data_IF_910739923034
#
_entry.id   IF_910739923034
#
_cell.length_a   1.000
_cell.length_b   1.000
_cell.length_c   1.000
_cell.angle_alpha   90.00
_cell.angle_beta   90.00
_cell.angle_gamma   90.00
#
_symmetry.space_group_name_H-M   'P 1'
#
loop_
_entity.id
_entity.type
_entity.pdbx_description
1 polymer ?
#
# COMPACT_ATOMS: atom_id res chain seq x y z
N UNK A 1 6.28 17.54 -3.49
CA UNK A 1 5.34 16.12 -2.76
C UNK A 1 4.35 15.47 -2.26
N UNK A 2 4.46 15.59 -1.45
CA UNK A 2 3.00 15.31 0.04
C UNK A 2 1.81 15.81 -0.72
N UNK A 3 1.82 17.38 -1.21
CA UNK A 3 0.97 18.10 -0.70
C UNK A 3 -0.42 17.67 -2.93
N UNK A 4 0.70 17.07 -3.54
CA UNK A 4 0.08 16.95 -5.25
C UNK A 4 -1.03 15.80 -4.69
N UNK A 5 -0.93 14.70 -3.85
CA UNK A 5 -1.98 13.80 -3.79
C UNK A 5 -2.99 14.20 -3.03
N UNK A 6 -2.69 15.09 -1.62
CA UNK A 6 -3.63 15.77 -0.56
C UNK A 6 -4.91 16.68 -1.67
N UNK A 7 -4.16 17.27 -2.76
CA UNK A 7 -4.73 18.27 -3.47
C UNK A 7 -5.38 17.21 -4.32
N UNK A 8 -4.87 16.58 -5.00
CA UNK A 8 -6.04 15.43 -6.36
C UNK A 8 -6.94 14.92 -5.59
N UNK A 9 -6.69 14.39 -4.39
CA UNK A 9 -8.31 14.23 -3.28
C UNK A 9 -8.97 14.96 -3.12
N UNK A 10 -8.81 16.32 -2.48
CA UNK A 10 -9.42 17.59 -2.25
C UNK A 10 -10.18 18.06 -3.14
N UNK A 11 -9.79 18.47 -4.62
CA UNK A 11 -10.14 18.60 -6.09
C UNK A 11 -10.93 18.06 -6.65
N UNK A 12 -11.35 16.47 -6.45
CA UNK A 12 -11.67 15.54 -6.54
C UNK A 12 -13.44 14.82 -6.34
N UNK A 13 -12.75 15.15 -4.49
CA UNK A 13 -13.48 14.89 -3.79
C UNK A 13 -13.57 13.30 -3.60
N UNK A 14 -12.53 12.75 -3.86
CA UNK A 14 -12.32 11.54 -3.86
C UNK A 14 -12.60 10.31 -2.34
N UNK A 15 -12.31 11.10 -1.47
CA UNK A 15 -13.01 10.39 -0.23
C UNK A 15 -13.64 11.33 0.71
N UNK A 16 -14.70 11.72 0.25
CA UNK A 16 -15.64 12.58 0.58
C UNK A 16 -17.16 12.31 1.15
N UNK A 17 -16.96 10.92 1.04
CA UNK A 17 -17.85 9.93 0.88
C UNK A 17 -17.94 9.49 2.37
N UNK A 18 -18.87 8.60 3.03
CA UNK A 18 -18.98 8.54 4.78
C UNK A 18 -18.01 6.63 4.53
N UNK A 19 -18.29 6.45 2.87
CA UNK A 19 -17.11 4.99 3.04
C UNK A 19 -15.73 5.73 2.08
N UNK A 20 -14.89 4.59 3.45
CA UNK A 20 -13.37 5.32 3.04
C UNK A 20 -13.15 4.42 1.35
N UNK A 21 -13.88 4.54 0.41
CA UNK A 21 -13.61 3.46 -0.88
C UNK A 21 -12.83 4.64 -2.01
N UNK A 22 -12.42 4.88 -3.12
CA UNK A 22 -12.10 5.30 -4.05
C UNK A 22 -12.74 4.16 -5.66
N UNK A 23 -13.42 4.26 -6.42
CA UNK A 23 -14.17 4.00 -7.04
C UNK A 23 -13.45 3.69 -8.49
N UNK A 24 -13.68 2.94 -9.27
CA UNK A 24 -13.44 2.92 -10.74
C UNK A 24 -14.07 4.21 -11.57
N UNK A 25 -15.14 4.60 -11.28
CA UNK A 25 -15.54 5.20 -11.71
C UNK A 25 -14.67 6.76 -11.20
N UNK A 26 -14.94 7.00 -10.41
CA UNK A 26 -13.84 7.91 -9.48
C UNK A 26 -12.46 8.29 -10.00
N UNK A 27 -11.92 7.20 -10.79
CA UNK A 27 -10.51 6.73 -11.25
C UNK A 27 -10.97 7.82 -12.73
N UNK A 28 -12.14 7.00 -13.35
CA UNK A 28 -11.84 7.41 -14.80
C UNK A 28 -12.76 9.13 -14.92
N UNK A 29 -12.92 9.43 -14.32
CA UNK A 29 -13.42 10.70 -14.03
C UNK A 29 -12.27 11.77 -13.95
N UNK A 30 -11.25 11.18 -12.84
CA UNK A 30 -10.33 11.69 -13.11
C UNK A 30 -9.31 11.86 -14.04
N UNK A 31 -8.99 10.71 -14.35
CA UNK A 31 -7.92 10.41 -15.81
C UNK A 31 -8.90 11.04 -16.65
N UNK A 32 -10.17 11.27 -17.11
CA UNK A 32 -11.13 12.10 -18.05
C UNK A 32 -10.62 13.63 -17.91
N UNK A 33 -10.34 14.46 -16.91
CA UNK A 33 -10.03 15.45 -16.52
C UNK A 33 -8.40 15.91 -16.30
N UNK A 34 -7.63 15.07 -15.55
CA UNK A 34 -6.25 15.42 -16.09
C UNK A 34 -5.62 14.63 -16.97
N UNK A 35 -6.04 14.08 -17.64
CA UNK A 35 -5.58 12.86 -18.80
C UNK A 35 -4.87 13.54 -19.77
N UNK A 36 -3.58 13.55 -20.02
CA UNK A 36 -2.93 13.77 -21.12
C UNK A 36 -2.53 12.69 -21.87
N UNK A 37 -2.27 13.06 -23.04
CA UNK A 37 -2.28 11.62 -24.18
C UNK A 37 -0.60 11.57 -23.59
N UNK A 38 -0.58 9.99 -23.94
CA UNK A 38 1.09 10.01 -23.41
C UNK A 38 1.77 9.78 -24.77
N UNK A 39 3.15 10.26 -24.82
CA UNK A 39 4.18 9.78 -25.87
C UNK A 39 4.35 8.65 -25.82
N UNK A 40 5.02 8.31 -27.28
CA UNK A 40 4.76 6.50 -27.44
C UNK A 40 6.15 6.03 -26.51
N UNK A 41 7.14 6.78 -25.83
CA UNK A 41 7.89 6.30 -25.34
C UNK A 41 7.87 6.04 -23.54
N UNK A 42 6.77 7.05 -23.26
CA UNK A 42 5.81 6.99 -22.04
C UNK A 42 5.13 5.81 -21.65
N UNK A 43 4.44 4.98 -23.06
CA UNK A 43 3.53 3.83 -23.67
C UNK A 43 4.34 2.80 -23.38
N UNK A 44 5.24 3.02 -24.24
CA UNK A 44 6.61 1.52 -23.48
C UNK A 44 6.83 1.90 -22.30
N UNK A 45 7.52 2.72 -21.79
CA UNK A 45 7.60 2.82 -19.76
C UNK A 45 6.46 1.93 -19.45
N UNK A 46 5.37 2.57 -19.43
CA UNK A 46 4.22 1.80 -19.04
C UNK A 46 4.02 0.15 -18.64
N UNK A 47 4.02 0.16 -20.57
CA UNK A 47 4.16 -1.34 -20.51
C UNK A 47 4.98 -2.15 -20.10
N UNK A 48 6.26 -1.84 -20.12
CA UNK A 48 7.39 -2.78 -19.47
C UNK A 48 7.33 -2.31 -18.13
N UNK A 49 6.89 -1.48 -17.24
CA UNK A 49 6.34 -1.50 -16.07
C UNK A 49 5.32 -2.57 -15.49
N UNK A 50 4.27 -2.93 -16.35
CA UNK A 50 3.00 -4.24 -15.76
C UNK A 50 4.00 -5.20 -16.72
N UNK A 51 4.34 -4.98 -17.52
CA UNK A 51 5.14 -6.25 -17.58
C UNK A 51 6.24 -7.09 -16.50
N UNK A 52 7.02 -6.39 -15.92
CA UNK A 52 7.32 -6.37 -14.74
C UNK A 52 6.76 -7.08 -13.93
N UNK A 53 5.64 -5.85 -13.33
CA UNK A 53 4.81 -5.94 -12.40
C UNK A 53 4.23 -7.51 -12.28
N UNK A 54 3.91 -7.88 -13.41
CA UNK A 54 2.90 -9.54 -13.84
C UNK A 54 3.81 -10.23 -13.88
N UNK A 55 5.01 -10.76 -14.05
CA UNK A 55 5.82 -11.29 -13.82
C UNK A 55 6.57 -11.76 -12.79
N UNK A 56 7.26 -10.40 -12.40
CA UNK A 56 8.39 -10.46 -10.99
C UNK A 56 8.31 -9.44 -9.85
N UNK A 57 7.46 -8.34 -10.55
CA UNK A 57 7.20 -7.52 -9.17
C UNK A 57 5.68 -8.31 -8.06
N UNK A 58 4.74 -7.40 -7.65
CA UNK A 58 3.90 -7.39 -6.66
C UNK A 58 2.45 -7.18 -7.72
N UNK A 59 2.65 -6.91 -8.54
CA UNK A 59 1.16 -7.38 -9.84
C UNK A 59 0.62 -5.65 -9.51
N UNK A 60 -0.67 -5.42 -9.06
CA UNK A 60 -1.58 -4.26 -9.00
C UNK A 60 -1.12 -3.52 -8.01
N UNK A 61 -0.51 -3.99 -6.84
CA UNK A 61 0.12 -3.31 -6.05
C UNK A 61 1.51 -1.99 -6.24
N UNK A 62 2.38 -2.64 -7.10
CA UNK A 62 4.12 -1.99 -7.35
C UNK A 62 4.11 -0.67 -7.70
N UNK A 63 2.75 -0.43 -8.07
CA UNK A 63 2.78 1.14 -8.36
C UNK A 63 2.41 2.33 -7.10
N UNK A 64 1.24 1.43 -6.39
CA UNK A 64 0.98 1.81 -5.02
C UNK A 64 2.16 1.99 -3.95
N UNK A 65 2.84 0.86 -3.98
CA UNK A 65 4.18 1.04 -3.04
C UNK A 65 5.32 2.14 -3.45
N UNK A 66 5.50 2.83 -4.54
CA UNK A 66 5.94 4.45 -4.47
C UNK A 66 5.58 4.92 -4.52
N UNK A 67 4.04 5.16 -3.94
CA UNK A 67 3.07 6.18 -3.80
C UNK A 67 3.39 6.55 -2.41
N UNK A 68 3.40 8.03 -1.94
CA UNK A 68 3.23 8.58 -0.56
C UNK A 68 2.09 8.15 0.35
N UNK A 69 2.06 7.23 0.62
CA UNK A 69 0.53 6.18 1.53
C UNK A 69 1.35 5.64 2.64
N UNK A 70 0.58 5.29 3.85
CA UNK A 70 1.15 4.59 4.93
C UNK A 70 1.65 3.28 5.00
N UNK A 71 0.92 2.72 3.96
CA UNK A 71 0.77 1.69 3.54
C UNK A 71 -0.01 1.06 2.60
N UNK A 72 0.28 -0.70 2.40
CA UNK A 72 -0.82 -1.15 1.25
C UNK A 72 -1.35 -2.71 2.19
N UNK A 73 -2.40 -3.40 1.38
CA UNK A 73 -2.37 -5.00 2.64
C UNK A 73 -3.62 -5.04 1.06
N UNK A 74 -3.31 -6.84 0.83
CA UNK A 74 -4.38 -7.51 0.10
C UNK A 74 -4.53 -8.91 1.56
N UNK A 75 -5.94 -9.87 0.76
CA UNK A 75 -5.98 -10.68 1.66
C UNK A 75 -6.53 -10.32 2.74
N UNK A 76 -6.35 -9.13 3.41
CA UNK A 76 -7.06 -8.51 4.38
C UNK A 76 -8.55 -8.14 3.91
N UNK A 77 -9.79 -8.65 4.50
CA UNK A 77 -11.19 -8.46 4.75
C UNK A 77 -11.50 -7.44 6.03
N UNK A 78 -12.01 -6.71 5.66
CA UNK A 78 -13.19 -6.13 6.98
C UNK A 78 -14.64 -6.28 6.10
N UNK A 79 -14.83 -6.42 5.38
CA UNK A 79 -16.34 -6.66 4.59
C UNK A 79 -16.18 -8.15 3.86
N UNK A 80 -17.15 -9.11 3.42
CA UNK A 80 -17.14 -10.21 3.16
C UNK A 80 -16.76 -9.34 1.57
N UNK A 81 -16.07 -10.43 0.70
CA UNK A 81 -15.85 -9.61 -1.05
C UNK A 81 -14.79 -8.91 -1.38
N UNK A 82 -13.95 -8.79 0.45
CA UNK A 82 -13.18 -7.34 -0.20
C UNK A 82 -11.77 -8.02 -0.12
N UNK A 83 -11.43 -9.01 0.23
CA UNK A 83 -10.60 -9.51 0.41
C UNK A 83 -9.26 -10.11 -1.21
N UNK A 84 -10.40 -9.86 -2.14
CA UNK A 84 -9.27 -10.00 -3.31
C UNK A 84 -8.61 -8.69 -4.04
N UNK A 85 -8.88 -7.64 -3.36
CA UNK A 85 -9.03 -6.21 -3.65
C UNK A 85 -8.00 -5.45 -2.83
N UNK A 86 -6.88 -4.20 -3.64
CA UNK A 86 -5.98 -3.73 -2.75
C UNK A 86 -6.76 -2.95 -1.79
N UNK A 87 -6.11 -2.82 -0.43
CA UNK A 87 -6.22 -1.70 0.57
C UNK A 87 -5.33 -0.97 0.60
N UNK A 88 -5.72 0.87 0.96
CA UNK A 88 -4.17 1.53 1.15
C UNK A 88 -4.25 2.30 2.65
N UNK A 89 -3.52 2.06 3.47
CA UNK A 89 -3.37 3.59 4.51
C UNK A 89 -3.37 4.52 4.01
N UNK A 90 -3.81 5.75 4.32
CA UNK A 90 -3.55 6.90 3.96
C UNK A 90 -4.09 7.92 5.43
N UNK A 91 -2.96 8.48 5.84
CA UNK A 91 -3.33 9.66 6.94
C UNK A 91 -4.52 9.08 7.97
N UNK A 92 -4.15 7.68 8.41
CA UNK A 92 -4.72 7.13 9.70
C UNK A 92 -6.30 6.68 9.12
N UNK A 93 -6.30 6.31 7.55
CA UNK A 93 -7.61 6.12 6.83
C UNK A 93 -7.31 4.44 6.15
N UNK A 94 -8.25 3.52 6.63
CA UNK A 94 -8.24 2.56 5.83
C UNK A 94 -9.17 2.78 4.37
N UNK A 95 -8.60 2.75 3.16
CA UNK A 95 -9.49 2.91 2.13
C UNK A 95 -9.06 2.18 1.21
N UNK A 96 -10.26 1.55 0.69
CA UNK A 96 -10.35 0.48 -0.20
C UNK A 96 -10.34 1.07 -1.37
N UNK A 97 -9.64 0.14 -2.88
CA UNK A 97 -9.75 0.06 -3.76
C UNK A 97 -10.22 -1.06 -5.02
N UNK A 98 -11.49 -1.27 -4.84
CA UNK A 98 -11.98 -2.21 -5.63
C UNK A 98 -11.91 -2.46 -7.33
N UNK A 99 -11.27 -1.66 -7.76
CA UNK A 99 -10.88 -1.68 -8.99
C UNK A 99 -9.14 -2.07 -8.96
N UNK A 100 -8.60 -2.21 -7.86
CA UNK A 100 -7.49 -2.93 -7.58
C UNK A 100 -7.84 -4.72 -7.79
N UNK A 101 -8.22 -5.57 -7.97
CA UNK A 101 -8.37 -6.86 -8.09
C UNK A 101 -7.06 -7.64 -7.87
N UNK A 102 -6.76 -8.78 -7.62
CA UNK A 102 -5.67 -9.63 -7.48
C UNK A 102 -6.48 -10.76 -8.33
N UNK A 103 -7.98 -10.87 -8.68
CA UNK A 103 -8.09 -11.63 -9.77
C UNK A 103 -8.35 -13.04 -9.32
N UNK A 104 -7.35 -13.60 -8.47
CA UNK A 104 -6.96 -15.02 -8.19
C UNK A 104 -6.22 -15.19 -6.82
N UNK A 105 -6.74 -16.35 -5.86
CA UNK A 105 -5.38 -16.68 -5.05
C UNK A 105 -4.42 -17.03 -5.48
N UNK A 106 -3.69 -17.53 -6.50
CA UNK A 106 -2.56 -17.85 -7.22
C UNK A 106 -1.47 -16.94 -7.13
N UNK A 107 -2.56 -15.10 -8.01
CA UNK A 107 -1.79 -14.07 -7.67
C UNK A 107 -0.97 -13.21 -6.41
N UNK A 108 -2.62 -13.65 -4.86
CA UNK A 108 -2.29 -13.11 -3.89
C UNK A 108 -0.92 -14.02 -3.70
N UNK A 109 -0.85 -15.21 -3.62
CA UNK A 109 0.32 -16.41 -2.79
C UNK A 109 1.58 -15.70 -3.82
N UNK A 110 1.55 -15.58 -5.28
CA UNK A 110 2.47 -15.41 -5.89
C UNK A 110 3.15 -13.26 -5.04
N UNK A 111 2.55 -12.91 -5.23
CA UNK A 111 2.90 -12.00 -4.32
C UNK A 111 2.97 -11.70 -3.20
N UNK A 112 2.69 -12.54 -2.07
CA UNK A 112 3.08 -12.89 -1.16
C UNK A 112 4.86 -13.66 -0.51
N UNK A 113 4.39 -14.48 -1.57
CA UNK A 113 5.77 -15.61 -1.64
C UNK A 113 7.35 -13.80 -2.18
N UNK A 114 6.58 -13.24 -3.21
CA UNK A 114 7.88 -12.38 -3.44
C UNK A 114 8.18 -11.12 -2.70
N UNK A 115 7.08 -11.53 -1.84
CA UNK A 115 7.41 -10.48 -0.56
C UNK A 115 7.81 -11.00 0.49
N UNK A 116 8.19 -12.37 0.40
CA UNK A 116 8.70 -12.93 1.71
C UNK A 116 10.29 -13.04 0.75
N UNK A 117 10.52 -13.34 -0.13
CA UNK A 117 11.94 -13.01 -0.67
C UNK A 117 13.18 -12.18 -0.66
N UNK A 118 12.36 -11.25 -0.53
CA UNK A 118 13.58 -9.71 -0.63
C UNK A 118 14.67 -9.64 0.19
N UNK A 119 14.39 -10.17 1.56
CA UNK A 119 15.65 -10.15 2.78
C UNK A 119 15.80 -11.62 3.44
N UNK A 120 15.95 -12.58 2.84
CA UNK A 120 16.26 -14.20 3.59
C UNK A 120 15.92 -13.99 4.96
N UNK A 121 13.99 -14.11 5.19
CA UNK A 121 14.08 -14.12 6.48
C UNK A 121 13.17 -16.10 6.69
N UNK A 122 14.04 -16.74 5.82
CA UNK A 122 12.87 -17.62 5.49
C UNK A 122 11.76 -18.11 4.86
N UNK A 123 11.82 -18.99 3.57
CA UNK A 123 9.95 -19.10 3.33
C UNK A 123 9.16 -19.87 4.12
N UNK A 124 8.09 -18.92 3.47
CA UNK A 124 6.74 -19.17 4.56
C UNK A 124 6.33 -20.97 3.62
N UNK A 125 5.96 -21.09 4.94
CA UNK A 125 5.80 -22.96 4.66
C UNK A 125 4.88 -23.42 5.70
N UNK A 126 4.24 -24.46 5.34
CA UNK A 126 3.39 -24.92 6.39
C UNK A 126 3.76 -25.19 7.98
N UNK A 127 4.53 -25.34 7.97
CA UNK A 127 5.14 -25.28 9.43
C UNK A 127 5.22 -23.66 9.87
N UNK A 128 5.82 -22.68 9.07
CA UNK A 128 6.05 -21.51 9.79
C UNK A 128 4.84 -20.83 8.55
N UNK A 129 3.74 -20.78 8.73
CA UNK A 129 2.72 -20.00 8.34
C UNK A 129 2.51 -18.26 7.90
N UNK A 130 3.89 -17.58 8.68
CA UNK A 130 3.70 -16.23 8.62
C UNK A 130 4.76 -15.73 9.07
N UNK A 131 4.87 -14.58 8.22
CA UNK A 131 6.74 -14.03 8.78
C UNK A 131 6.43 -12.30 8.75
N UNK A 132 7.24 -12.08 9.04
CA UNK A 132 7.47 -10.56 9.67
C UNK A 132 8.82 -9.94 9.35
N UNK A 133 8.94 -9.38 8.44
CA UNK A 133 10.32 -9.08 8.27
C UNK A 133 10.54 -7.08 7.64
N UNK A 134 11.50 -6.96 7.36
CA UNK A 134 11.83 -5.47 6.93
C UNK A 134 12.29 -5.38 5.62
N UNK A 135 12.08 -4.24 4.92
CA UNK A 135 12.53 -4.51 3.20
C UNK A 135 13.96 -3.96 2.99
N UNK A 136 14.26 -3.56 2.30
CA UNK A 136 15.36 -2.54 2.00
C UNK A 136 15.21 -1.48 2.24
N UNK A 137 13.88 -0.69 2.51
CA UNK A 137 13.52 0.72 1.65
C UNK A 137 13.15 0.64 3.19
N UNK A 138 13.35 -0.26 4.20
CA UNK A 138 12.67 -0.05 5.53
C UNK A 138 11.25 -0.55 5.93
N UNK A 139 10.51 -0.67 4.84
CA UNK A 139 9.23 -0.63 4.91
C UNK A 139 8.76 -2.46 6.08
N UNK A 140 8.03 -2.34 7.03
CA UNK A 140 7.72 -3.49 7.42
C UNK A 140 7.08 -4.52 6.62
N UNK A 141 6.63 -5.20 6.58
CA UNK A 141 6.12 -6.77 5.66
C UNK A 141 5.48 -7.35 6.45
N UNK A 142 4.03 -7.83 6.60
CA UNK A 142 3.49 -9.14 7.09
C UNK A 142 2.85 -9.79 6.05
N UNK A 143 3.25 -11.36 6.06
CA UNK A 143 2.71 -12.12 5.38
C UNK A 143 2.45 -13.32 6.41
N UNK A 144 1.14 -13.75 5.87
CA UNK A 144 0.35 -14.85 6.55
C UNK A 144 -0.15 -15.78 5.41
N UNK A 145 0.23 -17.15 5.23
CA UNK A 145 -0.92 -17.97 4.55
C UNK A 145 -2.16 -18.47 4.75
N UNK A 146 -2.66 -19.22 4.42
CA UNK A 146 -3.77 -20.44 4.57
C UNK A 146 -3.08 -21.43 5.63
N UNK A 147 -4.30 -22.12 6.27
CA UNK A 147 -3.95 -22.39 7.91
C UNK A 147 -3.22 -21.34 8.98
N UNK A 148 -3.16 -20.44 8.71
CA UNK A 148 -2.85 -19.37 9.62
C UNK A 148 -3.52 -18.30 9.62
N UNK A 149 -4.20 -17.76 8.31
CA UNK A 149 -5.14 -17.06 7.53
C UNK A 149 -6.23 -17.60 6.88
N UNK A 150 -7.38 -16.96 7.02
CA UNK A 150 -8.48 -17.92 5.82
C UNK A 150 -8.05 -17.35 4.57
N UNK A 151 -7.34 -16.58 4.28
CA UNK A 151 -6.79 -16.32 2.89
C UNK A 151 -4.85 -16.22 2.82
N UNK A 152 -4.23 -16.11 1.54
CA UNK A 152 -3.06 -15.80 1.35
C UNK A 152 -3.13 -13.95 1.32
N UNK A 153 -2.37 -13.53 2.69
CA UNK A 153 -2.37 -12.20 2.87
C UNK A 153 -1.33 -11.17 3.03
N UNK A 154 -1.25 -10.08 2.44
CA UNK A 154 -0.16 -9.35 2.99
C UNK A 154 -0.38 -8.30 3.77
N UNK A 155 0.58 -7.53 4.38
CA UNK A 155 0.93 -5.74 4.81
C UNK A 155 1.88 -5.33 4.55
N UNK A 156 1.88 -3.97 4.17
CA UNK A 156 2.95 -3.68 4.29
C UNK A 156 3.33 -2.33 5.02
N UNK A 157 3.48 -2.06 5.33
CA UNK A 157 3.85 -0.39 6.16
C UNK A 157 4.75 0.15 5.90
N UNK A 158 4.73 1.43 5.27
CA UNK A 158 5.75 2.52 5.09
C UNK A 158 6.63 3.18 5.89
N UNK A 159 6.94 3.19 6.57
CA UNK A 159 7.82 4.16 7.51
C UNK A 159 8.29 5.79 6.94
N UNK A 160 8.58 5.35 5.51
CA UNK A 160 8.48 7.17 5.07
C UNK A 160 7.99 8.66 5.42
N UNK A 161 6.84 8.00 5.53
CA UNK A 161 5.44 8.78 5.55
C UNK A 161 5.38 9.36 7.14
N UNK A 162 5.86 8.72 8.16
CA UNK A 162 5.89 9.07 9.62
C UNK A 162 6.57 10.17 9.54
N UNK A 163 6.28 11.28 9.59
CA UNK A 163 6.14 13.02 9.92
C UNK A 163 7.30 12.83 10.80
N UNK A 164 8.64 13.46 10.57
CA UNK A 164 10.10 12.96 11.26
C UNK A 164 9.29 14.31 12.56
N UNK A 165 8.57 13.99 13.45
CA UNK A 165 8.44 14.72 14.52
C UNK A 165 9.99 14.52 15.32
N UNK A 166 9.97 15.88 15.44
CA UNK A 166 11.22 15.93 16.18
C UNK A 166 10.70 15.91 17.50
N UNK A 167 11.92 15.68 18.37
CA UNK A 167 11.77 15.71 19.82
C UNK A 167 10.77 17.32 20.24
N UNK A 168 11.45 18.34 20.16
CA UNK A 168 10.78 19.86 19.64
C UNK A 168 9.55 19.76 19.95
N UNK A 169 8.95 18.92 18.72
CA UNK A 169 7.73 19.43 17.89
C UNK A 169 6.73 18.31 19.09
N UNK A 170 7.47 16.93 19.61
CA UNK A 170 6.82 16.61 20.92
C UNK A 170 6.48 17.21 21.76
N UNK A 171 7.55 18.08 22.29
CA UNK A 171 7.46 18.98 23.67
C UNK A 171 6.77 19.98 23.00
N UNK A 172 6.68 20.76 22.46
CA UNK A 172 6.09 22.13 22.07
C UNK A 172 4.32 21.84 21.75
N UNK A 173 4.49 20.81 21.24
CA UNK A 173 3.14 20.00 20.71
C UNK A 173 2.19 19.65 22.25
N UNK A 174 2.46 19.72 23.28
CA UNK A 174 1.86 18.77 24.56
C UNK A 174 1.92 17.19 24.70
N UNK A 175 2.43 16.69 23.59
CA UNK A 175 2.35 15.10 23.55
C UNK A 175 3.79 14.31 24.27
N UNK A 176 4.51 14.97 25.20
CA UNK A 176 5.40 14.53 25.77
C UNK A 176 6.33 15.98 26.78
N UNK A 177 6.25 15.47 28.31
CA UNK A 177 6.84 16.09 29.30
C UNK A 177 8.25 15.37 29.34
N UNK A 178 9.31 16.03 28.82
CA UNK A 178 10.58 15.26 28.76
C UNK A 178 11.19 16.38 30.34
N UNK A 179 11.52 15.53 31.40
CA UNK A 179 12.54 16.30 32.22
C UNK A 179 13.67 16.98 31.91
N UNK A 180 13.39 18.21 32.46
CA UNK A 180 14.71 19.34 31.70
C UNK A 180 15.92 18.69 32.37
N UNK A 181 16.42 17.61 33.30
CA UNK A 181 17.15 16.97 33.51
C UNK A 181 17.81 15.67 32.77
N UNK A 182 16.94 15.59 31.65
CA UNK A 182 17.34 14.64 30.27
C UNK A 182 18.09 15.17 29.15
N UNK A 183 18.02 16.93 28.88
CA UNK A 183 18.62 17.60 27.77
C UNK A 183 20.03 17.99 28.39
#
# INVERSE_FOLDING_TARGET
GSGAMEKLIEEHGLLSGTENVITEEQIEHVYGVCGRKLKFIEQIELLSRKIYAYYKGLGAIDDLRDMKIDGVSGGVSGKEGTYHSAWIFYHGRSVWLPFLDFEREEEMERISRNLCRYHQPGEISRKKGYLVHEMADHARVVVARPDFAENWMFFIRKLDNIPEVSLQQLVTGGHAEIPVELL
#
